data_IF_442928831850
#
_entry.id   IF_442928831850
#
_cell.length_a   1.000
_cell.length_b   1.000
_cell.length_c   1.000
_cell.angle_alpha   90.00
_cell.angle_beta   90.00
_cell.angle_gamma   90.00
#
_symmetry.space_group_name_H-M   'P 1'
#
loop_
_entity.id
_entity.type
_entity.pdbx_description
1 polymer ?
#
# COMPACT_ATOMS: atom_id res chain seq x y z
N UNK A 1 16.87 -12.78 13.16
CA UNK A 1 15.50 -13.68 12.17
C UNK A 1 14.82 -12.87 11.23
N UNK A 2 14.67 -13.37 10.55
CA UNK A 2 14.07 -13.01 9.25
C UNK A 2 12.52 -12.60 9.37
N UNK A 3 11.97 -11.09 9.16
CA UNK A 3 10.68 -10.98 9.23
C UNK A 3 10.06 -10.78 7.68
N UNK A 4 8.90 -11.43 8.20
CA UNK A 4 7.82 -11.45 6.33
C UNK A 4 7.34 -10.15 6.52
N UNK A 5 7.36 -9.71 4.93
CA UNK A 5 7.07 -8.15 4.35
C UNK A 5 6.13 -8.72 3.58
N UNK A 6 4.87 -8.02 3.38
CA UNK A 6 4.24 -7.88 2.24
C UNK A 6 3.99 -6.50 1.33
N UNK A 7 4.81 -6.94 -0.05
CA UNK A 7 4.40 -5.72 -0.80
C UNK A 7 3.56 -5.96 -2.17
N UNK A 8 2.58 -4.84 -1.54
CA UNK A 8 1.19 -5.14 -2.32
C UNK A 8 1.37 -4.33 -3.77
N UNK A 9 1.47 -4.46 -5.00
CA UNK A 9 1.77 -3.78 -6.21
C UNK A 9 2.96 -4.02 -6.71
N UNK A 10 3.86 -4.32 -7.87
CA UNK A 10 5.01 -4.29 -8.44
C UNK A 10 5.38 -3.61 -9.41
N UNK A 11 4.84 -2.40 -9.30
CA UNK A 11 5.42 -1.06 -10.15
C UNK A 11 7.05 -0.67 -10.32
N UNK A 12 7.99 0.71 -10.18
CA UNK A 12 8.79 0.50 -10.10
C UNK A 12 8.81 0.46 -8.27
N UNK A 13 8.36 1.33 -7.80
CA UNK A 13 8.25 1.45 -6.00
C UNK A 13 8.37 -0.09 -5.56
N UNK A 14 7.15 -0.81 -5.57
CA UNK A 14 7.16 -1.83 -5.04
C UNK A 14 7.99 -3.41 -5.39
N UNK A 15 8.63 -2.79 -7.12
CA UNK A 15 9.38 -4.24 -6.92
C UNK A 15 10.64 -3.58 -6.78
N UNK A 16 11.51 -2.81 -6.41
CA UNK A 16 12.47 -2.35 -5.93
C UNK A 16 12.24 -2.40 -4.52
N UNK A 17 11.46 -1.87 -3.87
CA UNK A 17 11.57 -2.19 -2.44
C UNK A 17 11.46 -3.95 -2.06
N UNK A 18 10.76 -4.71 -2.81
CA UNK A 18 10.81 -6.05 -2.66
C UNK A 18 12.12 -6.80 -2.61
N UNK A 19 12.75 -6.54 -3.66
CA UNK A 19 14.46 -6.64 -4.03
C UNK A 19 15.31 -6.32 -3.22
N UNK A 20 14.95 -4.93 -2.66
CA UNK A 20 16.04 -4.17 -1.57
C UNK A 20 15.71 -5.04 -0.01
N UNK A 21 14.17 -5.04 0.33
CA UNK A 21 14.12 -6.06 1.51
C UNK A 21 14.55 -7.56 1.43
N UNK A 22 14.71 -8.24 -0.03
CA UNK A 22 15.28 -9.30 0.15
C UNK A 22 16.87 -10.14 -0.16
N UNK A 23 17.18 -8.80 -0.42
CA UNK A 23 18.65 -8.64 -0.27
C UNK A 23 19.21 -8.75 0.97
N UNK A 24 18.25 -7.98 1.86
CA UNK A 24 18.76 -7.71 3.26
C UNK A 24 17.98 -8.70 4.56
N UNK A 25 17.78 -9.85 3.14
CA UNK A 25 17.33 -11.36 3.89
C UNK A 25 16.61 -11.48 4.42
N UNK A 26 15.15 -10.29 4.04
CA UNK A 26 13.94 -10.62 4.81
C UNK A 26 13.03 -11.80 3.61
N UNK A 27 12.11 -12.21 4.63
CA UNK A 27 11.04 -13.10 3.82
C UNK A 27 10.03 -11.39 2.98
N UNK A 28 9.98 -12.13 1.55
CA UNK A 28 9.10 -11.21 1.81
C UNK A 28 7.89 -11.74 0.37
N UNK A 29 6.51 -11.34 0.73
CA UNK A 29 5.45 -11.66 -0.25
C UNK A 29 5.04 -10.54 -0.99
N UNK A 30 5.16 -10.68 -2.67
CA UNK A 30 4.49 -9.52 -3.52
C UNK A 30 3.34 -10.24 -3.85
N UNK A 31 1.90 -9.26 -3.51
CA UNK A 31 0.76 -9.30 -3.80
C UNK A 31 0.52 -8.48 -5.15
N UNK A 32 0.10 -9.05 -6.68
CA UNK A 32 -0.57 -8.62 -6.92
C UNK A 32 -1.42 -9.46 -7.93
N UNK A 33 -2.54 -8.30 -8.65
CA UNK A 33 -3.39 -9.07 -9.70
C UNK A 33 -3.33 -9.66 -10.40
N UNK A 34 -1.87 -10.05 -11.16
CA UNK A 34 -1.64 -11.04 -11.88
C UNK A 34 -0.56 -12.13 -11.27
N UNK A 35 0.19 -11.78 -9.80
CA UNK A 35 0.90 -12.85 -9.82
C UNK A 35 2.55 -12.10 -10.57
N UNK A 36 2.49 -11.36 -10.71
CA UNK A 36 3.54 -10.61 -11.25
C UNK A 36 4.60 -9.84 -10.58
N UNK A 37 5.76 -9.93 -10.48
CA UNK A 37 6.44 -9.18 -9.67
C UNK A 37 8.28 -9.76 -9.53
N UNK A 38 9.06 -9.09 -9.12
CA UNK A 38 10.80 -9.64 -9.27
C UNK A 38 10.77 -10.76 -8.70
N UNK A 39 11.80 -11.59 -9.19
CA UNK A 39 11.89 -12.61 -9.03
C UNK A 39 13.65 -13.08 -8.02
N UNK A 40 13.35 -13.71 -6.79
CA UNK A 40 14.55 -13.59 -5.60
C UNK A 40 13.96 -15.00 -4.74
N UNK A 41 14.81 -15.40 -4.15
CA UNK A 41 14.94 -16.87 -3.44
C UNK A 41 14.15 -16.47 -2.51
N UNK A 42 14.12 -15.45 -2.34
CA UNK A 42 13.38 -14.50 -0.82
C UNK A 42 11.82 -14.12 -1.05
N UNK A 43 11.28 -13.97 -2.16
CA UNK A 43 10.26 -13.61 -2.81
C UNK A 43 9.20 -14.68 -3.39
N UNK A 44 8.46 -14.64 -2.27
CA UNK A 44 7.16 -15.39 -2.65
C UNK A 44 5.87 -14.35 -4.05
N UNK A 45 5.62 -14.82 -5.09
CA UNK A 45 4.91 -13.86 -6.03
C UNK A 45 3.55 -14.40 -5.40
N UNK A 46 1.92 -13.78 -5.42
CA UNK A 46 0.86 -14.36 -5.02
C UNK A 46 -0.11 -13.39 -6.29
N UNK A 47 -0.80 -14.10 -6.68
CA UNK A 47 -2.25 -13.12 -7.73
C UNK A 47 -3.28 -13.30 -6.38
N UNK A 48 -3.78 -12.20 -6.05
CA UNK A 48 -5.07 -11.88 -5.32
C UNK A 48 -5.24 -10.17 -5.91
N UNK A 49 -6.70 -10.57 -5.48
CA UNK A 49 -7.44 -8.56 -5.27
C UNK A 49 -7.26 -8.58 -3.50
N UNK A 50 -6.09 -7.56 -3.60
CA UNK A 50 -5.94 -6.94 -2.55
C UNK A 50 -7.22 -6.18 -1.59
N UNK A 51 -8.31 -6.04 -1.98
CA UNK A 51 -9.63 -5.29 -1.60
C UNK A 51 -10.06 -6.14 -0.92
N UNK A 52 -9.49 -7.86 -1.22
CA UNK A 52 -10.39 -8.77 -0.37
C UNK A 52 -9.50 -8.76 1.02
N UNK A 53 -9.76 -8.70 2.16
CA UNK A 53 -9.31 -8.72 3.74
C UNK A 53 -9.19 -9.74 3.88
N UNK A 54 -10.38 -10.89 3.87
CA UNK A 54 -9.96 -12.02 4.17
C UNK A 54 -9.04 -12.60 3.13
N UNK A 55 -8.25 -12.52 2.16
CA UNK A 55 -7.29 -12.99 1.31
C UNK A 55 -5.85 -12.71 1.48
N UNK A 56 -6.01 -11.41 1.73
CA UNK A 56 -4.65 -10.97 3.15
C UNK A 56 -4.55 -11.78 4.07
N UNK A 57 -5.20 -11.92 4.63
CA UNK A 57 -5.12 -12.69 5.90
C UNK A 57 -4.82 -14.31 5.71
N UNK A 58 -5.20 -14.72 4.62
CA UNK A 58 -5.22 -16.28 4.20
C UNK A 58 -3.43 -16.47 4.03
N UNK A 59 -3.29 -15.38 3.35
CA UNK A 59 -2.10 -15.43 2.13
C UNK A 59 -0.36 -14.98 3.37
N UNK A 60 -0.84 -13.89 4.19
CA UNK A 60 -0.02 -13.46 5.24
C UNK A 60 -0.61 -13.55 6.75
N UNK A 61 -0.37 -14.37 7.45
CA UNK A 61 -1.74 -14.24 8.57
C UNK A 61 -0.73 -13.65 9.53
N UNK A 62 0.38 -13.09 9.55
CA UNK A 62 1.03 -12.01 10.30
C UNK A 62 2.19 -11.83 9.37
N UNK A 63 2.58 -10.45 9.65
CA UNK A 63 3.96 -9.95 8.65
C UNK A 63 4.59 -8.56 9.57
N UNK A 64 5.51 -8.20 9.85
CA UNK A 64 6.23 -7.10 10.49
C UNK A 64 5.95 -5.83 9.64
N UNK A 65 5.68 -5.67 8.19
CA UNK A 65 5.01 -4.72 7.67
C UNK A 65 4.04 -4.78 6.34
N UNK A 66 2.86 -4.13 5.99
CA UNK A 66 1.98 -4.59 4.87
C UNK A 66 2.39 -3.06 3.88
N UNK A 67 2.87 -2.90 2.99
CA UNK A 67 3.45 -2.23 2.20
C UNK A 67 2.62 -1.84 0.47
N UNK A 68 1.36 -0.80 0.55
CA UNK A 68 0.72 0.24 -0.30
C UNK A 68 1.35 0.62 -1.45
N UNK A 69 1.73 -0.42 -2.43
CA UNK A 69 2.69 0.52 -3.41
C UNK A 69 1.61 0.03 -4.96
N UNK A 70 0.06 -0.23 -4.46
CA UNK A 70 -0.86 0.13 -5.50
C UNK A 70 -0.91 1.09 -5.81
N UNK A 71 -1.46 1.47 -7.14
CA UNK A 71 -2.16 2.83 -8.06
C UNK A 71 -3.31 2.62 -9.11
N UNK A 72 -4.30 2.18 -8.34
CA UNK A 72 -5.03 2.42 -9.33
C UNK A 72 -5.50 3.36 -10.58
N UNK A 73 -5.37 3.45 -11.95
CA UNK A 73 -6.21 4.08 -12.80
C UNK A 73 -6.96 5.86 -11.92
N UNK A 74 -6.31 6.88 -12.49
CA UNK A 74 -6.61 8.20 -11.52
C UNK A 74 -8.41 8.33 -11.81
N UNK A 75 -8.93 7.79 -13.18
CA UNK A 75 -10.43 7.60 -12.96
C UNK A 75 -10.94 6.79 -12.32
N UNK A 76 -10.14 6.05 -11.78
CA UNK A 76 -11.29 4.82 -11.23
C UNK A 76 -11.08 5.50 -9.40
N UNK A 77 -10.48 6.27 -9.05
CA UNK A 77 -9.79 6.34 -7.79
C UNK A 77 -10.96 6.34 -7.06
N UNK A 78 -12.01 7.17 -6.87
CA UNK A 78 -13.31 7.12 -6.35
C UNK A 78 -13.66 5.76 -5.97
N UNK A 79 -13.89 5.05 -6.87
CA UNK A 79 -14.48 3.81 -6.59
C UNK A 79 -12.87 2.66 -5.82
N UNK A 80 -12.05 2.24 -6.58
CA UNK A 80 -11.22 1.41 -6.33
C UNK A 80 -10.42 1.80 -5.15
N UNK A 81 -9.85 3.11 -4.38
CA UNK A 81 -9.64 3.40 -3.43
C UNK A 81 -10.28 2.69 -1.84
N UNK A 82 -11.20 2.88 -1.49
CA UNK A 82 -11.64 3.20 -1.00
C UNK A 82 -12.27 1.83 -0.06
N UNK A 83 -12.24 0.30 -0.63
CA UNK A 83 -12.19 -0.88 -0.63
C UNK A 83 -10.08 -0.86 -0.60
N UNK A 84 -9.62 -0.75 -1.54
CA UNK A 84 -8.16 -1.04 -0.76
C UNK A 84 -7.54 -0.99 0.39
N UNK A 85 -8.28 0.92 0.37
CA UNK A 85 -7.63 1.41 1.52
C UNK A 85 -8.11 0.56 2.98
N UNK A 86 -9.20 0.08 2.97
CA UNK A 86 -10.43 -0.84 4.08
C UNK A 86 -8.93 -1.68 4.58
N UNK A 87 -9.30 -2.35 3.23
CA UNK A 87 -8.42 -4.14 3.52
C UNK A 87 -7.14 -3.83 4.10
N UNK A 88 -6.13 -2.64 3.70
CA UNK A 88 -4.98 -2.79 4.55
C UNK A 88 -5.11 -2.16 5.78
N UNK A 89 -6.05 -1.03 6.18
CA UNK A 89 -6.54 -0.71 7.51
C UNK A 89 -7.00 -2.11 8.18
N UNK A 90 -7.61 -2.72 7.99
CA UNK A 90 -8.22 -3.99 8.30
C UNK A 90 -7.02 -5.40 8.92
N UNK A 91 -6.07 -5.12 7.62
CA UNK A 91 -4.80 -6.26 8.00
C UNK A 91 -3.95 -5.57 9.10
N UNK A 92 -3.62 -4.64 9.00
CA UNK A 92 -2.64 -3.85 9.97
C UNK A 92 -3.12 -3.81 11.34
N UNK A 93 -4.66 -3.78 11.78
CA UNK A 93 -5.65 -4.05 12.77
C UNK A 93 -5.59 -5.55 13.22
N UNK A 94 -5.67 -6.28 12.66
CA UNK A 94 -5.97 -7.98 12.78
C UNK A 94 -4.41 -8.31 13.12
N UNK A 95 -3.42 -7.85 12.71
CA UNK A 95 -1.85 -8.40 12.11
C UNK A 95 -1.19 -7.67 13.16
N UNK A 96 -1.22 -6.57 13.95
CA UNK A 96 -0.16 -5.38 14.20
C UNK A 96 0.95 -5.19 13.52
N UNK A 97 0.77 -5.44 12.47
CA UNK A 97 1.78 -5.09 11.10
C UNK A 97 1.61 -3.26 11.18
N UNK A 98 2.91 -2.91 10.70
CA UNK A 98 3.31 -1.77 10.14
C UNK A 98 2.58 -1.29 9.29
N UNK A 99 1.15 -0.24 8.52
CA UNK A 99 1.17 0.01 7.23
C UNK A 99 1.87 1.24 6.77
N UNK A 100 2.61 0.58 5.58
CA UNK A 100 3.16 1.94 4.77
C UNK A 100 2.65 2.46 3.79
N UNK A 101 2.47 3.26 3.44
CA UNK A 101 1.59 3.80 2.47
C UNK A 101 2.63 4.80 1.38
N UNK A 102 2.77 4.10 0.29
CA UNK A 102 3.39 4.93 -0.97
C UNK A 102 2.59 6.33 -1.39
N UNK A 103 2.24 6.84 -0.50
CA UNK A 103 1.03 8.24 -0.62
C UNK A 103 1.74 9.39 -2.26
N UNK A 104 0.92 10.55 -1.86
CA UNK A 104 1.39 11.75 -3.08
C UNK A 104 0.68 12.89 -2.09
N UNK A 105 0.78 13.98 -2.85
CA UNK A 105 0.70 15.13 -2.04
C UNK A 105 -0.67 16.11 -2.76
N UNK A 106 -1.82 14.76 -3.53
CA UNK A 106 -2.68 15.24 -3.98
C UNK A 106 -4.03 16.07 -3.31
N UNK A 107 -3.46 15.28 -2.18
CA UNK A 107 -4.44 15.74 -0.29
C UNK A 107 -4.88 17.24 -0.24
N UNK A 108 -3.49 17.96 -0.37
CA UNK A 108 -3.50 19.33 -0.31
C UNK A 108 -4.25 20.13 -1.00
N UNK A 109 -4.37 20.10 -2.09
CA UNK A 109 -5.10 21.00 -3.65
C UNK A 109 -3.79 21.30 -3.78
N UNK A 110 -4.22 22.95 -4.42
CA UNK A 110 -3.58 24.38 -4.49
C UNK A 110 -3.18 24.89 -3.43
N UNK A 111 -1.80 25.36 -3.16
CA UNK A 111 -1.17 25.77 -1.89
C UNK A 111 0.09 26.43 -2.40
N UNK A 112 -0.23 28.11 -2.20
CA UNK A 112 1.55 28.63 -2.71
C UNK A 112 1.99 29.29 -1.54
N UNK A 113 2.41 28.23 -0.89
CA UNK A 113 3.28 27.96 0.34
C UNK A 113 4.20 26.84 0.28
N UNK A 114 5.53 26.48 0.24
CA UNK A 114 5.71 25.41 0.77
C UNK A 114 4.64 23.98 1.91
N UNK A 115 4.70 22.96 1.10
CA UNK A 115 3.72 22.07 1.94
C UNK A 115 4.83 21.41 3.01
N UNK A 116 4.49 21.25 4.00
CA UNK A 116 4.60 20.66 5.10
C UNK A 116 3.24 20.05 5.80
N UNK A 117 3.64 19.11 6.97
CA UNK A 117 3.05 18.01 7.84
C UNK A 117 1.77 18.69 8.43
N UNK A 118 1.59 19.68 8.67
CA UNK A 118 0.89 20.24 9.28
C UNK A 118 0.00 21.66 8.44
N UNK A 119 0.26 21.50 7.18
CA UNK A 119 -0.76 21.97 6.02
C UNK A 119 -2.18 21.22 6.38
N UNK A 120 -3.41 21.83 6.16
CA UNK A 120 -4.70 21.27 6.02
C UNK A 120 -5.17 20.21 4.65
N UNK A 121 -5.27 19.48 4.65
CA UNK A 121 -5.62 18.26 3.42
C UNK A 121 -6.78 19.31 2.87
N UNK A 122 -7.18 20.19 1.88
CA UNK A 122 -8.34 21.04 1.74
C UNK A 122 -8.17 20.74 -0.05
N UNK A 123 -8.25 19.68 -0.15
CA UNK A 123 -7.72 19.53 -1.73
C UNK A 123 -9.60 19.68 -2.67
N UNK A 124 -9.75 20.07 -3.62
CA UNK A 124 -11.23 20.98 -4.07
C UNK A 124 -11.75 19.44 -5.15
N UNK A 125 -10.59 18.68 -5.60
CA UNK A 125 -11.39 17.55 -6.53
C UNK A 125 -11.49 16.00 -5.95
N UNK A 126 -11.85 15.68 -6.44
CA UNK A 126 -12.21 14.11 -6.38
C UNK A 126 -11.21 13.44 -5.29
N UNK A 127 -10.39 13.04 -6.08
CA UNK A 127 -8.77 12.62 -6.45
C UNK A 127 -8.23 12.84 -5.61
N UNK A 128 -8.04 14.24 -4.94
CA UNK A 128 -7.16 14.80 -3.73
C UNK A 128 -8.04 14.41 -2.33
N UNK A 129 -9.13 14.32 -2.96
CA UNK A 129 -10.34 14.10 -1.57
C UNK A 129 -10.57 12.77 -1.15
N UNK A 130 -10.32 11.95 -1.99
CA UNK A 130 -9.75 10.20 -1.88
C UNK A 130 -8.93 10.47 -1.04
N UNK A 131 -7.13 10.78 -1.46
CA UNK A 131 -5.93 10.51 -0.99
C UNK A 131 -6.45 11.52 0.54
N UNK A 132 -6.36 12.48 0.56
CA UNK A 132 -6.91 12.89 2.24
C UNK A 132 -8.04 12.28 3.28
N UNK A 133 -8.74 11.41 2.68
CA UNK A 133 -9.78 10.25 3.40
C UNK A 133 -8.33 9.27 3.76
N UNK A 134 -8.09 8.58 3.07
CA UNK A 134 -7.42 7.66 3.16
C UNK A 134 -6.19 7.83 4.00
N UNK A 135 -5.44 9.06 4.18
CA UNK A 135 -4.63 9.59 5.23
C UNK A 135 -5.39 10.01 6.72
N UNK A 136 -6.83 10.05 6.69
CA UNK A 136 -7.37 10.53 8.14
C UNK A 136 -7.98 8.98 8.47
N UNK A 137 -7.92 7.82 7.72
CA UNK A 137 -8.42 6.79 8.06
C UNK A 137 -7.19 6.33 8.62
N UNK A 138 -5.94 6.09 8.04
CA UNK A 138 -4.32 5.15 8.52
C UNK A 138 -3.93 6.24 9.60
N UNK A 139 -4.67 7.58 10.12
CA UNK A 139 -3.67 8.55 11.41
C UNK A 139 -4.48 7.66 12.58
#
# INVERSE_FOLDING_TARGET
MSRTHVVVGAGVVGSTLAELLANDGQEVIVITRSGSGPTHKNIKRIAADVSDLSKLLEIAPSAAAIYNCVNPPYHRWAKEWPPIAASFLGYAEKTGAVLVTCSNLYGYGPVDVPMTEVLPLNAPGVNGKVRAQMWFEAK
#
